data_IF_827679265628
#
_entry.id   IF_827679265628
#
_cell.length_a   1.000
_cell.length_b   1.000
_cell.length_c   1.000
_cell.angle_alpha   90.00
_cell.angle_beta   90.00
_cell.angle_gamma   90.00
#
_symmetry.space_group_name_H-M   'P 1'
#
loop_
_entity.id
_entity.type
_entity.pdbx_description
1 polymer ?
#
# COMPACT_ATOMS: atom_id res chain seq x y z
N UNK A 1 13.20 -7.76 8.35
CA UNK A 1 12.18 -9.03 7.75
C UNK A 1 12.35 -8.52 5.90
N UNK A 2 12.08 -9.47 4.99
CA UNK A 2 11.94 -8.89 3.95
C UNK A 2 10.52 -8.99 3.71
N UNK A 3 9.74 -8.88 2.48
CA UNK A 3 8.61 -9.15 2.23
C UNK A 3 8.71 -8.80 0.38
N UNK A 4 8.29 -9.70 -0.33
CA UNK A 4 7.88 -10.00 -1.15
C UNK A 4 6.91 -9.00 -2.13
N UNK A 5 7.57 -8.52 -3.25
CA UNK A 5 6.39 -8.30 -4.22
C UNK A 5 6.45 -9.51 -5.55
N UNK A 6 4.84 -9.33 -5.53
CA UNK A 6 4.40 -10.33 -6.59
C UNK A 6 4.58 -9.70 -7.71
N UNK A 7 3.70 -8.58 -7.85
CA UNK A 7 3.92 -7.71 -9.59
C UNK A 7 3.57 -6.42 -8.85
N UNK A 8 3.97 -5.60 -10.14
CA UNK A 8 3.44 -4.15 -9.99
C UNK A 8 2.74 -3.99 -11.11
N UNK A 9 1.72 -3.52 -11.19
CA UNK A 9 0.39 -3.63 -12.32
C UNK A 9 0.60 -1.94 -12.85
N UNK A 10 0.22 -1.21 -13.95
CA UNK A 10 0.43 0.07 -14.25
C UNK A 10 -1.26 -0.20 -14.64
N UNK A 11 -1.87 0.86 -14.43
CA UNK A 11 -3.45 0.88 -14.97
C UNK A 11 -3.77 2.22 -15.11
N UNK A 12 -5.27 2.77 -15.50
CA UNK A 12 -5.47 3.60 -15.39
C UNK A 12 -6.76 3.49 -14.59
N UNK A 13 -6.75 4.69 -13.77
CA UNK A 13 -7.98 4.89 -12.06
C UNK A 13 -9.66 5.10 -12.88
N UNK A 14 -10.32 4.48 -12.68
CA UNK A 14 -11.97 4.55 -13.28
C UNK A 14 -12.66 5.86 -12.91
N UNK A 15 -13.59 6.00 -13.54
CA UNK A 15 -14.55 7.26 -13.05
C UNK A 15 -15.36 6.04 -12.09
N UNK A 16 -16.01 7.24 -11.20
CA UNK A 16 -17.25 6.58 -10.19
C UNK A 16 -18.52 7.23 -10.36
N UNK A 17 -19.32 5.68 -10.23
CA UNK A 17 -20.55 5.99 -10.11
C UNK A 17 -20.99 6.29 -8.79
N UNK A 18 -22.08 7.48 -8.41
CA UNK A 18 -22.63 7.38 -7.59
C UNK A 18 -24.21 7.05 -7.25
N UNK A 19 -24.78 6.54 -6.37
CA UNK A 19 -26.03 5.85 -6.46
C UNK A 19 -26.96 6.73 -5.57
N UNK A 20 -26.86 7.60 -4.52
CA UNK A 20 -26.98 7.65 -3.27
C UNK A 20 -27.34 8.95 -2.77
N UNK A 21 -27.01 10.10 -3.95
CA UNK A 21 -27.34 11.06 -3.83
C UNK A 21 -28.67 11.17 -4.94
N UNK A 22 -29.57 10.37 -5.38
CA UNK A 22 -30.60 10.51 -5.82
C UNK A 22 -31.32 9.36 -6.12
N UNK A 23 -32.61 8.72 -5.83
CA UNK A 23 -32.69 7.39 -5.64
C UNK A 23 -33.30 7.48 -7.46
N UNK A 24 -33.38 8.40 -8.13
CA UNK A 24 -34.31 8.36 -9.53
C UNK A 24 -33.00 8.62 -10.22
N UNK A 25 -31.39 8.81 -10.12
CA UNK A 25 -30.66 9.22 -10.88
C UNK A 25 -29.19 8.45 -10.37
N UNK A 26 -28.23 8.07 -11.43
CA UNK A 26 -26.88 7.95 -11.36
C UNK A 26 -25.87 8.65 -11.60
N UNK A 27 -25.53 9.41 -11.27
CA UNK A 27 -24.14 10.15 -11.00
C UNK A 27 -23.28 10.05 -11.46
N UNK A 28 -22.07 10.36 -11.90
CA UNK A 28 -20.93 10.04 -12.76
C UNK A 28 -19.82 10.99 -12.43
N UNK A 29 -18.96 10.55 -11.77
CA UNK A 29 -18.05 11.55 -11.02
C UNK A 29 -16.57 10.80 -12.12
N UNK A 30 -16.08 11.67 -12.47
CA UNK A 30 -14.78 11.26 -14.03
C UNK A 30 -13.47 11.74 -13.35
N UNK A 31 -13.54 12.80 -12.39
CA UNK A 31 -12.52 13.69 -11.77
C UNK A 31 -10.87 12.66 -11.87
N UNK A 32 -11.11 11.45 -11.72
CA UNK A 32 -10.01 10.35 -11.67
C UNK A 32 -10.03 9.77 -12.86
N UNK A 33 -10.51 9.79 -13.69
CA UNK A 33 -10.74 9.22 -14.77
C UNK A 33 -8.97 9.17 -15.69
N UNK A 34 -8.67 8.00 -16.26
CA UNK A 34 -7.34 8.16 -17.05
C UNK A 34 -6.57 8.56 -15.69
N UNK A 35 -6.22 8.81 -14.69
CA UNK A 35 -5.24 8.81 -13.65
C UNK A 35 -4.52 7.92 -13.99
N UNK A 36 -3.03 8.04 -14.23
CA UNK A 36 -1.97 6.74 -13.82
C UNK A 36 -2.16 6.35 -12.03
N UNK A 37 -2.37 4.95 -12.53
CA UNK A 37 -2.48 4.76 -11.35
C UNK A 37 -1.61 2.97 -10.80
N UNK A 38 -1.19 2.95 -10.05
CA UNK A 38 0.22 1.68 -9.65
C UNK A 38 -0.09 0.87 -8.92
N UNK A 39 -1.08 -0.12 -8.98
CA UNK A 39 -0.87 -1.42 -7.96
C UNK A 39 0.49 -2.43 -7.75
N UNK A 40 0.33 -2.04 -6.17
CA UNK A 40 1.73 -3.25 -5.94
C UNK A 40 1.01 -4.12 -5.21
N UNK A 41 1.10 -5.62 -5.53
CA UNK A 41 0.60 -6.83 -4.84
C UNK A 41 2.09 -7.53 -4.19
N UNK A 42 1.79 -7.30 -2.87
CA UNK A 42 2.73 -8.28 -1.63
C UNK A 42 2.29 -9.81 -1.88
N UNK A 43 3.96 -10.12 -1.99
CA UNK A 43 3.87 -11.64 -1.30
C UNK A 43 3.30 -11.93 0.14
N UNK A 44 2.35 -12.90 0.20
CA UNK A 44 2.02 -13.33 1.51
C UNK A 44 2.96 -13.52 2.94
N UNK A 45 3.71 -12.68 2.99
CA UNK A 45 4.70 -12.55 3.85
C UNK A 45 4.76 -11.62 5.09
N UNK A 46 3.45 -11.06 5.28
CA UNK A 46 2.73 -10.10 6.36
C UNK A 46 2.55 -11.33 7.24
N UNK A 47 2.70 -11.18 8.83
CA UNK A 47 1.92 -12.29 9.54
C UNK A 47 1.31 -11.37 11.28
N UNK A 48 1.63 -10.13 10.90
CA UNK A 48 1.16 -8.87 11.66
C UNK A 48 0.35 -7.45 11.54
N UNK A 49 -0.48 -7.28 12.42
CA UNK A 49 -1.14 -5.74 11.47
C UNK A 49 0.23 -4.77 11.90
N UNK A 50 1.02 -4.95 12.73
CA UNK A 50 2.27 -4.51 13.00
C UNK A 50 3.40 -4.36 11.61
N UNK A 51 3.21 -5.23 11.34
CA UNK A 51 4.29 -5.24 9.81
C UNK A 51 3.83 -5.17 8.91
N UNK A 52 2.14 -4.90 8.41
CA UNK A 52 1.76 -3.93 7.75
C UNK A 52 1.65 -2.43 7.80
N UNK A 53 1.96 -1.83 9.04
CA UNK A 53 1.83 -0.62 9.46
C UNK A 53 3.33 -0.43 8.61
N UNK A 54 4.22 -1.19 9.10
CA UNK A 54 5.56 -0.67 8.55
C UNK A 54 5.51 -1.29 7.64
N UNK A 55 5.13 -1.75 6.71
CA UNK A 55 5.39 -2.32 5.24
C UNK A 55 4.96 -0.55 4.65
N UNK A 56 3.24 -0.56 4.96
CA UNK A 56 2.80 0.33 4.14
C UNK A 56 3.51 1.95 4.62
N UNK A 57 3.52 2.25 5.62
CA UNK A 57 4.80 3.59 6.11
C UNK A 57 5.87 3.30 5.07
N UNK A 58 6.49 2.45 5.15
CA UNK A 58 7.69 2.07 3.81
C UNK A 58 7.61 2.59 2.62
N UNK A 59 6.54 1.83 1.84
CA UNK A 59 6.00 1.83 0.83
C UNK A 59 5.45 3.36 0.69
N UNK A 60 4.89 4.28 1.20
CA UNK A 60 4.47 5.33 1.36
C UNK A 60 5.48 6.67 1.35
N UNK A 61 6.91 5.87 2.38
CA UNK A 61 8.20 6.67 1.86
C UNK A 61 8.63 6.98 0.75
N UNK A 62 8.86 5.72 0.31
CA UNK A 62 9.59 5.45 -0.85
C UNK A 62 8.51 5.98 -2.28
N UNK A 63 7.49 5.81 -2.37
CA UNK A 63 6.80 6.63 -3.29
C UNK A 63 7.22 8.26 -3.44
N UNK A 64 6.89 9.02 -1.72
CA UNK A 64 7.39 10.31 -1.75
C UNK A 64 8.61 10.80 -2.25
N UNK A 65 9.38 9.84 -1.94
CA UNK A 65 11.26 10.12 -2.65
C UNK A 65 10.87 10.13 -3.81
N UNK A 66 10.46 9.45 -4.48
CA UNK A 66 10.20 8.86 -5.63
C UNK A 66 9.71 9.96 -6.79
N UNK A 67 8.58 10.81 -6.08
CA UNK A 67 7.83 11.85 -6.13
C UNK A 67 6.78 11.44 -7.61
N UNK A 68 6.45 10.11 -7.04
CA UNK A 68 5.40 8.83 -8.00
C UNK A 68 4.11 9.50 -7.39
N UNK A 69 3.66 9.76 -5.96
CA UNK A 69 2.63 9.65 -4.96
C UNK A 69 2.69 10.85 -3.62
N UNK A 70 1.96 11.39 -3.53
CA UNK A 70 1.90 12.22 -1.95
C UNK A 70 1.81 11.15 -1.04
N UNK A 71 1.02 9.98 -0.91
CA UNK A 71 0.72 9.12 -0.15
C UNK A 71 -0.69 9.35 0.79
N UNK A 72 -1.17 10.52 0.07
CA UNK A 72 -1.91 11.08 1.01
C UNK A 72 -3.81 9.89 1.11
N UNK A 73 -3.68 8.73 2.50
CA UNK A 73 -4.67 8.16 2.16
C UNK A 73 -6.18 8.90 2.44
N UNK A 74 -6.57 9.82 3.14
CA UNK A 74 -7.32 10.47 3.20
C UNK A 74 -8.17 10.71 1.99
N UNK A 75 -7.03 11.26 1.25
CA UNK A 75 -7.64 11.91 -0.47
C UNK A 75 -7.52 10.29 -1.52
N UNK A 76 -7.44 9.75 -0.67
CA UNK A 76 -7.30 8.49 -1.51
C UNK A 76 -6.42 8.45 -3.07
N UNK A 77 -5.00 9.13 -2.38
CA UNK A 77 -3.91 9.07 -3.54
C UNK A 77 -3.08 7.66 -3.05
N UNK A 78 -3.22 6.65 -1.70
CA UNK A 78 -2.73 5.82 -1.65
C UNK A 78 -3.87 4.85 -1.06
N UNK A 79 -4.24 4.31 -1.40
CA UNK A 79 -5.19 3.18 -1.02
C UNK A 79 -4.68 1.74 -0.76
N UNK A 80 -5.33 0.85 -0.12
CA UNK A 80 -4.70 -0.67 0.06
C UNK A 80 -6.16 -0.93 0.31
N UNK A 81 -6.19 -2.20 -0.10
CA UNK A 81 -6.75 -3.65 0.06
C UNK A 81 -6.12 -4.76 0.87
N UNK A 82 -6.92 -4.99 2.17
CA UNK A 82 -6.00 -6.36 2.85
C UNK A 82 -6.38 -7.83 2.52
N UNK A 83 -6.15 -8.27 2.12
CA UNK A 83 -6.17 -10.24 2.04
C UNK A 83 -5.50 -10.70 3.53
N UNK A 84 -6.73 -11.40 4.42
CA UNK A 84 -6.31 -12.09 5.58
C UNK A 84 -7.13 -13.22 5.43
N UNK A 85 -5.84 -14.70 6.08
CA UNK A 85 -6.12 -15.48 5.97
C UNK A 85 -5.41 -16.27 7.64
N UNK A 86 -6.59 -17.07 8.11
CA UNK A 86 -5.70 -17.57 9.01
C UNK A 86 -4.96 -19.22 9.04
N UNK A 87 -4.29 -20.02 9.78
CA UNK A 87 -3.87 -21.35 9.90
C UNK A 87 -3.63 -21.78 11.09
N UNK A 88 -3.79 -22.60 11.24
CA UNK A 88 -2.84 -23.75 12.25
C UNK A 88 -1.38 -23.22 12.49
N UNK A 89 -0.39 -23.01 13.05
CA UNK A 89 0.68 -23.20 13.40
C UNK A 89 1.06 -24.50 13.60
N UNK A 90 2.40 -24.06 12.51
CA UNK A 90 3.03 -25.37 11.96
C UNK A 90 2.45 -25.73 10.56
N UNK A 91 1.39 -25.30 10.14
CA UNK A 91 0.56 -25.66 8.76
C UNK A 91 1.82 -24.49 7.56
N UNK A 92 2.05 -25.74 6.60
CA UNK A 92 2.54 -24.84 5.32
C UNK A 92 1.83 -23.54 4.53
N UNK A 93 0.33 -24.55 4.29
CA UNK A 93 -0.72 -24.27 3.45
C UNK A 93 -1.57 -22.84 4.00
N UNK A 94 -1.29 -21.81 3.34
CA UNK A 94 -2.12 -21.00 3.78
C UNK A 94 -4.08 -21.51 3.60
N UNK A 95 -4.47 -20.49 4.58
CA UNK A 95 -5.77 -20.10 4.89
C UNK A 95 -6.47 -19.61 3.59
N UNK A 96 -7.93 -20.24 3.44
CA UNK A 96 -9.05 -19.36 3.19
C UNK A 96 -9.17 -17.68 3.35
N UNK A 97 -8.69 -16.80 2.47
CA UNK A 97 -8.28 -16.03 2.26
C UNK A 97 -9.91 -14.59 2.35
N UNK A 98 -10.12 -13.78 2.93
CA UNK A 98 -10.98 -12.77 2.92
C UNK A 98 -10.48 -11.46 2.72
N UNK A 99 -10.76 -11.11 1.86
CA UNK A 99 -10.42 -9.45 0.94
C UNK A 99 -11.27 -8.15 2.14
N UNK A 100 -10.45 -7.33 2.11
CA UNK A 100 -11.31 -6.36 3.41
C UNK A 100 -10.87 -4.78 2.70
N UNK A 101 -12.32 -4.33 1.89
CA UNK A 101 -12.09 -2.89 2.21
C UNK A 101 -12.34 -1.94 2.67
N UNK A 102 -12.42 -0.56 2.65
CA UNK A 102 -12.56 0.70 2.97
C UNK A 102 -11.85 0.84 4.43
N UNK A 103 -10.48 0.66 3.79
CA UNK A 103 -9.58 0.89 5.34
C UNK A 103 -8.77 1.74 4.84
N UNK A 104 -9.33 2.76 4.95
CA UNK A 104 -8.16 4.30 4.20
C UNK A 104 -7.49 4.76 5.84
N UNK A 105 -6.97 4.28 5.96
CA UNK A 105 -5.68 4.64 6.90
C UNK A 105 -5.03 3.67 7.49
N UNK A 106 -3.75 2.93 8.21
CA UNK A 106 -3.03 2.35 8.62
C UNK A 106 -3.23 1.91 10.04
N UNK A 107 -3.94 3.00 10.44
CA UNK A 107 -4.91 2.25 12.12
C UNK A 107 -6.23 1.35 11.63
N UNK A 108 -6.84 1.78 10.55
CA UNK A 108 -8.15 1.21 10.00
C UNK A 108 -8.00 0.12 9.60
N UNK A 109 -6.22 -0.22 8.87
CA UNK A 109 -5.89 -1.38 8.47
C UNK A 109 -5.62 -2.78 9.85
N UNK A 110 -4.97 -2.29 10.54
CA UNK A 110 -4.51 -2.88 11.81
C UNK A 110 -5.95 -3.38 12.70
N UNK A 111 -6.60 -2.41 12.88
CA UNK A 111 -8.06 -3.06 13.22
C UNK A 111 -8.92 -4.04 12.20
N UNK A 112 -9.30 -3.84 11.23
CA UNK A 112 -9.37 -4.34 10.49
C UNK A 112 -8.94 -6.51 10.31
N UNK A 113 -7.85 -6.16 10.27
CA UNK A 113 -6.52 -7.73 10.39
C UNK A 113 -7.17 -8.13 11.71
N UNK A 114 -7.01 -6.95 12.65
CA UNK A 114 -7.12 -8.35 13.85
C UNK A 114 -8.73 -8.61 14.34
N UNK A 115 -9.46 -7.89 14.20
CA UNK A 115 -11.14 -8.38 13.81
C UNK A 115 -11.45 -9.33 12.80
N UNK A 116 -10.79 -9.52 11.89
CA UNK A 116 -10.94 -10.54 10.36
C UNK A 116 -10.07 -11.59 10.69
N UNK A 117 -8.76 -11.93 11.34
CA UNK A 117 -8.36 -12.63 11.62
C UNK A 117 -8.95 -13.52 13.03
N UNK A 118 -8.81 -12.90 13.88
CA UNK A 118 -10.12 -13.51 15.25
C UNK A 118 -11.54 -14.05 14.69
N UNK A 119 -12.17 -13.24 13.95
CA UNK A 119 -13.45 -14.09 13.18
C UNK A 119 -13.16 -15.12 12.68
N UNK A 120 -12.21 -15.57 11.76
CA UNK A 120 -11.76 -16.87 11.28
C UNK A 120 -11.21 -17.93 12.40
N UNK A 121 -10.71 -17.30 13.38
CA UNK A 121 -10.07 -18.40 14.17
C UNK A 121 -11.41 -18.76 14.73
N UNK A 122 -12.52 -18.29 15.53
CA UNK A 122 -13.53 -18.37 15.97
C UNK A 122 -13.98 -19.58 14.77
N UNK A 123 -14.68 -19.31 13.78
CA UNK A 123 -15.31 -19.70 12.90
C UNK A 123 -14.87 -21.29 12.72
N UNK A 124 -12.93 -21.59 12.48
CA UNK A 124 -12.43 -22.59 12.71
C UNK A 124 -12.60 -23.19 13.56
N UNK A 125 -12.68 -22.75 15.26
CA UNK A 125 -13.06 -23.56 16.44
C UNK A 125 -14.45 -23.93 16.85
N UNK A 126 -15.36 -23.27 16.00
CA UNK A 126 -16.40 -23.84 15.91
C UNK A 126 -16.52 -24.90 14.63
N UNK A 127 -15.93 -25.33 14.10
CA UNK A 127 -15.83 -26.65 13.02
C UNK A 127 -16.07 -26.30 11.80
N UNK A 128 -16.81 -24.92 11.63
CA UNK A 128 -17.11 -23.84 10.31
C UNK A 128 -15.95 -24.16 9.21
N UNK A 129 -16.74 -23.52 8.00
CA UNK A 129 -15.83 -23.50 7.08
C UNK A 129 -15.67 -21.80 6.75
N UNK A 130 -14.27 -20.74 6.72
CA UNK A 130 -14.29 -19.97 5.88
C UNK A 130 -14.78 -19.59 4.71
N UNK A 131 -15.31 -18.36 4.10
CA UNK A 131 -15.64 -18.48 2.70
C UNK A 131 -15.01 -17.23 1.95
N UNK A 132 -14.71 -17.76 0.90
CA UNK A 132 -13.85 -16.62 0.02
C UNK A 132 -14.51 -15.62 -0.40
N UNK A 133 -14.16 -14.40 0.16
CA UNK A 133 -15.31 -13.32 0.03
C UNK A 133 -14.60 -12.08 0.14
N UNK A 134 -15.46 -10.56 -0.49
CA UNK A 134 -15.13 -9.35 0.02
C UNK A 134 -15.60 -8.73 1.47
N UNK A 135 -14.63 -8.13 2.28
CA UNK A 135 -15.61 -7.64 3.44
C UNK A 135 -15.62 -6.13 3.35
N UNK A 136 -16.47 -5.86 4.11
CA UNK A 136 -16.17 -4.01 4.44
C UNK A 136 -15.80 -3.58 5.40
N UNK A 137 -15.09 -3.16 5.88
CA UNK A 137 -14.22 -2.44 7.67
C UNK A 137 -15.20 -1.46 7.80
N UNK A 138 -16.63 -1.86 8.94
CA UNK A 138 -17.13 -0.85 9.31
C UNK A 138 -16.59 0.26 10.66
N UNK A 139 -15.87 1.27 10.40
CA UNK A 139 -14.85 2.22 11.08
C UNK A 139 -15.66 2.44 12.71
N UNK A 140 -17.41 2.56 12.69
CA UNK A 140 -17.61 2.97 13.66
C UNK A 140 -17.78 1.69 15.05
N UNK A 141 -18.51 0.27 14.34
CA UNK A 141 -18.36 -0.71 14.55
C UNK A 141 -17.26 -1.49 15.19
N UNK A 142 -16.09 -0.90 13.98
CA UNK A 142 -15.06 -1.79 14.28
C UNK A 142 -15.11 -3.65 13.82
N UNK A 143 -16.26 -3.79 13.13
CA UNK A 143 -16.08 -4.93 12.45
C UNK A 143 -16.09 -5.32 10.62
N UNK A 144 -15.84 -6.17 10.52
CA UNK A 144 -15.79 -6.77 9.08
C UNK A 144 -17.60 -7.06 9.05
N UNK A 145 -17.77 -6.56 7.63
CA UNK A 145 -19.20 -7.46 7.39
C UNK A 145 -19.28 -7.64 5.71
N UNK A 146 -19.80 -8.84 5.37
CA UNK A 146 -19.79 -9.48 4.25
C UNK A 146 -20.32 -8.19 3.16
N UNK A 147 -19.79 -8.09 1.84
CA UNK A 147 -20.53 -7.22 0.60
C UNK A 147 -20.69 -8.29 -0.18
N UNK A 148 -20.19 -9.19 -0.42
CA UNK A 148 -20.58 -9.83 -1.76
C UNK A 148 -19.37 -11.00 -2.09
N UNK A 149 -20.35 -12.49 -1.73
CA UNK A 149 -19.71 -13.83 -2.46
C UNK A 149 -18.95 -13.68 -3.76
N UNK A 150 -17.72 -14.27 -3.62
CA UNK A 150 -17.07 -13.81 -5.12
C UNK A 150 -17.37 -15.71 -5.43
N UNK A 151 -18.48 -15.31 -6.10
CA UNK A 151 -19.31 -16.66 -6.68
C UNK A 151 -19.00 -16.81 -8.20
N UNK A 152 -18.55 -15.75 -8.93
CA UNK A 152 -17.81 -15.08 -10.33
C UNK A 152 -16.65 -14.67 -10.45
N UNK A 153 -15.80 -16.07 -10.60
CA UNK A 153 -14.48 -15.09 -11.01
C UNK A 153 -14.41 -14.35 -12.13
N UNK A 154 -14.63 -13.12 -11.89
CA UNK A 154 -14.60 -12.27 -13.16
C UNK A 154 -13.40 -12.68 -13.94
N UNK A 155 -13.76 -12.24 -15.02
CA UNK A 155 -12.63 -11.92 -16.37
C UNK A 155 -12.29 -11.04 -16.23
N UNK A 156 -11.23 -11.23 -15.91
CA UNK A 156 -10.64 -9.92 -15.86
C UNK A 156 -9.76 -8.86 -17.23
N UNK A 157 -10.02 -9.79 -18.41
CA UNK A 157 -9.54 -10.18 -20.00
C UNK A 157 -8.05 -9.67 -19.91
N UNK A 158 -7.37 -10.40 -18.82
CA UNK A 158 -5.54 -10.32 -18.73
C UNK A 158 -5.21 -10.73 -20.38
N UNK A 159 -5.73 -10.29 -21.64
CA UNK A 159 -4.94 -10.46 -22.81
C UNK A 159 -4.30 -9.04 -23.25
N UNK A 160 -3.21 -9.48 -24.58
CA UNK A 160 -3.21 -8.11 -25.21
C UNK A 160 -4.15 -7.66 -25.76
N UNK A 161 -4.15 -6.24 -25.55
CA UNK A 161 -5.24 -5.34 -26.50
C UNK A 161 -4.83 -5.48 -27.93
N UNK A 162 -5.36 -5.68 -29.20
CA UNK A 162 -5.32 -5.90 -30.29
C UNK A 162 -4.85 -4.39 -30.70
N UNK A 163 -5.53 -3.25 -30.11
CA UNK A 163 -4.71 -1.96 -30.77
C UNK A 163 -3.96 -1.42 -29.80
N UNK A 164 -2.70 -2.33 -28.70
CA UNK A 164 -1.85 -1.82 -28.42
C UNK A 164 -1.09 -2.20 -28.68
N UNK A 165 0.32 -1.30 -29.18
CA UNK A 165 1.57 -2.48 -29.40
C UNK A 165 2.22 -2.49 -27.96
N UNK A 166 2.96 -3.74 -27.93
CA UNK A 166 4.08 -4.13 -27.16
C UNK A 166 4.51 -2.88 -26.75
N UNK A 167 5.45 -2.85 -25.61
CA UNK A 167 5.97 -1.63 -24.91
C UNK A 167 7.51 -2.25 -24.69
N UNK A 168 8.25 -1.64 -25.79
CA UNK A 168 9.30 -2.11 -25.72
C UNK A 168 10.42 -0.90 -25.03
N UNK A 169 11.02 -1.73 -23.66
CA UNK A 169 11.81 -0.39 -22.39
C UNK A 169 13.44 -0.92 -23.21
N UNK A 170 14.00 -0.18 -23.54
CA UNK A 170 15.35 -0.31 -23.59
C UNK A 170 16.59 -0.42 -22.30
N UNK A 171 17.72 -0.80 -22.49
CA UNK A 171 18.58 -0.98 -21.52
C UNK A 171 19.05 0.59 -21.04
N UNK A 172 19.04 1.61 -22.22
CA UNK A 172 19.44 2.51 -22.13
C UNK A 172 18.68 3.54 -21.42
N UNK A 173 17.28 3.67 -21.51
CA UNK A 173 16.02 4.08 -21.09
C UNK A 173 15.94 3.35 -19.69
N UNK A 174 16.75 2.48 -19.15
CA UNK A 174 16.72 1.49 -18.08
C UNK A 174 17.47 2.42 -17.13
N UNK A 175 19.19 2.43 -18.01
CA UNK A 175 19.95 2.83 -17.06
C UNK A 175 19.89 4.04 -16.93
N UNK A 176 19.22 5.30 -17.29
CA UNK A 176 19.24 6.79 -17.21
C UNK A 176 18.07 6.72 -16.20
N UNK A 177 16.95 5.83 -15.85
CA UNK A 177 15.92 6.21 -14.96
C UNK A 177 16.26 5.80 -13.39
N UNK A 178 17.55 4.73 -13.56
CA UNK A 178 18.45 4.10 -12.87
C UNK A 178 18.97 5.23 -12.04
N UNK A 179 20.02 6.37 -12.86
CA UNK A 179 20.91 7.46 -12.35
C UNK A 179 20.26 8.89 -12.27
N UNK A 180 18.86 8.64 -12.21
CA UNK A 180 17.75 9.44 -12.03
C UNK A 180 16.70 8.77 -10.83
N UNK A 181 17.23 8.29 -9.90
CA UNK A 181 16.70 7.59 -9.00
C UNK A 181 17.01 8.87 -7.39
N UNK A 182 16.19 9.20 -6.79
CA UNK A 182 17.02 9.83 -5.58
C UNK A 182 17.69 9.11 -4.99
N UNK A 183 18.38 9.37 -3.16
CA UNK A 183 18.57 9.04 -2.61
C UNK A 183 17.68 7.79 -1.49
N UNK A 184 17.19 7.19 -1.56
CA UNK A 184 16.12 6.39 -0.84
C UNK A 184 16.16 7.05 0.91
N UNK A 185 15.03 6.07 1.32
CA UNK A 185 14.87 6.60 2.53
C UNK A 185 16.23 6.07 3.61
N UNK A 186 16.62 4.71 3.03
CA UNK A 186 17.37 3.73 4.14
C UNK A 186 18.71 4.17 4.03
N UNK A 187 19.06 4.64 2.95
CA UNK A 187 20.58 5.09 2.42
C UNK A 187 20.58 6.44 2.57
N UNK A 188 19.52 7.41 2.73
CA UNK A 188 19.58 8.73 3.26
C UNK A 188 19.47 8.42 5.00
N UNK A 189 18.93 7.53 5.54
CA UNK A 189 19.17 7.01 7.25
C UNK A 189 20.73 6.75 7.31
N UNK A 190 21.40 6.10 6.39
CA UNK A 190 22.63 4.99 6.67
C UNK A 190 23.36 6.67 6.62
N UNK A 191 23.56 7.54 5.85
CA UNK A 191 24.27 8.64 5.52
C UNK A 191 24.13 9.29 6.97
N UNK A 192 23.01 9.93 7.05
CA UNK A 192 22.56 10.86 8.76
C UNK A 192 23.31 10.00 9.49
N UNK A 193 23.07 8.82 10.03
CA UNK A 193 24.08 8.10 10.78
C UNK A 193 25.14 8.22 11.03
N UNK A 194 25.66 8.02 10.15
CA UNK A 194 27.54 8.33 9.64
C UNK A 194 27.92 9.80 9.29
N UNK A 195 27.26 10.88 8.90
CA UNK A 195 27.50 11.78 8.41
C UNK A 195 27.36 12.91 9.58
N UNK A 196 26.09 12.94 10.18
CA UNK A 196 25.68 14.32 11.01
C UNK A 196 26.03 13.31 12.68
N UNK A 197 26.14 12.02 12.80
CA UNK A 197 26.72 11.45 14.03
C UNK A 197 25.16 11.58 14.84
N UNK A 198 23.65 11.84 14.21
CA UNK A 198 22.43 11.66 14.89
C UNK A 198 22.50 9.68 15.10
N UNK A 199 21.09 9.69 16.08
CA UNK A 199 21.26 8.26 16.60
C UNK A 199 20.34 7.60 15.61
N UNK A 200 20.41 6.15 15.57
CA UNK A 200 19.38 5.30 14.25
C UNK A 200 17.86 5.88 14.66
N UNK A 201 17.21 6.18 15.99
CA UNK A 201 16.15 6.61 16.21
C UNK A 201 15.71 8.29 15.22
N UNK A 202 16.46 9.29 16.11
CA UNK A 202 16.49 10.77 15.10
C UNK A 202 16.79 10.44 13.77
N UNK A 203 17.50 9.95 13.13
CA UNK A 203 17.90 9.72 11.57
C UNK A 203 16.75 9.07 10.98
N UNK A 204 15.77 8.24 11.27
CA UNK A 204 14.98 7.71 11.57
C UNK A 204 13.44 8.44 11.45
N UNK A 205 13.06 9.33 12.13
CA UNK A 205 12.53 10.59 12.15
C UNK A 205 12.40 11.98 11.31
N UNK A 206 14.03 11.79 10.65
CA UNK A 206 14.46 12.67 9.98
C UNK A 206 14.22 11.90 8.52
N UNK A 207 14.27 10.89 7.96
CA UNK A 207 14.28 10.49 6.66
C UNK A 207 12.44 10.13 6.72
N UNK A 208 11.56 9.54 7.79
CA UNK A 208 10.13 9.63 7.35
C UNK A 208 9.60 10.52 6.36
N UNK A 209 9.59 11.94 6.77
CA UNK A 209 9.69 12.63 5.60
C UNK A 209 10.26 13.29 4.78
N UNK A 210 10.18 13.66 3.66
CA UNK A 210 11.21 13.91 2.68
C UNK A 210 11.34 15.32 2.80
N UNK A 211 10.87 16.89 3.02
CA UNK A 211 11.06 17.94 3.33
C UNK A 211 11.36 17.98 4.94
N UNK A 212 11.21 17.38 5.72
CA UNK A 212 11.71 17.42 6.63
C UNK A 212 13.40 16.79 6.41
N UNK A 213 14.05 15.96 5.70
CA UNK A 213 14.98 15.57 5.51
C UNK A 213 15.65 16.83 4.63
N UNK A 214 15.44 17.35 3.67
CA UNK A 214 15.75 18.41 2.91
C UNK A 214 16.15 19.53 3.74
N UNK A 215 15.48 20.16 4.47
CA UNK A 215 15.09 21.05 5.74
C UNK A 215 16.52 20.72 6.38
N UNK A 216 16.70 19.58 7.26
CA UNK A 216 17.54 19.12 7.73
C UNK A 216 18.94 19.53 7.48
N UNK A 217 19.43 18.53 5.91
CA UNK A 217 20.62 18.70 5.22
C UNK A 217 20.77 20.43 5.05
N UNK A 218 19.93 21.02 4.96
CA UNK A 218 19.93 22.44 4.85
C UNK A 218 21.10 22.64 5.76
N UNK A 219 20.16 22.89 7.01
CA UNK A 219 20.21 23.43 8.43
C UNK A 219 21.90 23.02 8.66
N UNK A 220 21.87 21.75 8.22
CA UNK A 220 23.15 21.52 8.89
C UNK A 220 24.48 21.76 7.67
N UNK A 221 24.45 22.12 6.21
CA UNK A 221 25.33 22.45 5.27
C UNK A 221 25.22 23.90 5.67
N UNK A 222 24.55 24.72 6.44
CA UNK A 222 24.65 26.19 6.97
C UNK A 222 25.45 26.69 8.02
N UNK A 223 25.04 25.73 8.99
CA UNK A 223 25.94 25.36 9.95
C UNK A 223 27.13 24.98 10.05
N UNK A 224 27.78 24.17 9.03
CA UNK A 224 28.98 23.75 8.68
C UNK A 224 29.72 24.95 8.16
N UNK A 225 28.98 25.95 7.14
CA UNK A 225 29.79 26.70 6.77
C UNK A 225 30.01 27.84 7.85
N UNK A 226 29.34 28.14 8.33
CA UNK A 226 29.78 29.23 9.76
C UNK A 226 30.52 28.77 10.71
N UNK A 227 31.51 27.82 10.37
CA UNK A 227 32.49 27.44 11.42
C UNK A 227 33.86 28.14 10.91
N UNK A 228 34.21 28.77 10.29
CA UNK A 228 35.46 29.38 9.87
C UNK A 228 35.37 30.76 10.23
#
# INVERSE_FOLDING_TARGET
KEIGIERLHLEQDAGKSIHDLDPLSTYVDLNRSGVALMEIVSKPDLRSPDEVSAYIKKLRSIMRYLGTCDGNMQEGSLRADVNVSVRAKGSKDLGTRCEIKNVNSIKFMQMAINYEANRQVDLIEEGKSIDQETRLFDTRKNETRSMRSKEDAHDYRYFPDPDLLPLEVSNEFINKLKSEIPELPDDKKKRFIKDFKVSPYEANILVSDIDTAKYFEEVVTKMGKNKD
#
